data_IF_242430051315
#
_entry.id   IF_242430051315
#
_cell.length_a   1.000
_cell.length_b   1.000
_cell.length_c   1.000
_cell.angle_alpha   90.00
_cell.angle_beta   90.00
_cell.angle_gamma   90.00
#
_symmetry.space_group_name_H-M   'P 1'
#
loop_
_entity.id
_entity.type
_entity.pdbx_description
1 polymer ?
#
# COMPACT_ATOMS: atom_id res chain seq x y z
N UNK A 1 17.99 -4.24 -62.51
CA UNK A 1 16.85 -4.85 -63.45
C UNK A 1 15.80 -4.14 -63.06
N UNK A 2 15.84 -3.01 -62.92
CA UNK A 2 14.82 -2.87 -64.26
C UNK A 2 13.62 -3.85 -64.71
N UNK A 3 12.58 -2.78 -64.54
CA UNK A 3 11.32 -3.17 -65.22
C UNK A 3 10.22 -2.07 -65.19
N UNK A 4 9.77 -1.28 -65.16
CA UNK A 4 9.64 -0.28 -66.60
C UNK A 4 8.18 -1.01 -67.02
N UNK A 5 7.38 -0.70 -67.17
CA UNK A 5 6.07 -0.93 -68.08
C UNK A 5 5.50 0.78 -68.39
N UNK A 6 5.32 1.27 -68.79
CA UNK A 6 4.45 2.48 -70.06
C UNK A 6 3.51 1.42 -70.14
N UNK A 7 2.59 2.37 -70.88
CA UNK A 7 1.55 2.37 -71.80
C UNK A 7 -0.21 2.23 -71.05
N UNK A 8 -1.24 3.30 -71.50
CA UNK A 8 -0.94 3.68 -72.57
C UNK A 8 -2.52 4.47 -72.71
N UNK A 9 -2.35 5.53 -73.28
CA UNK A 9 -3.03 6.43 -73.50
C UNK A 9 -3.92 6.42 -74.61
N UNK A 10 -5.45 6.71 -74.33
CA UNK A 10 -6.41 6.42 -75.32
C UNK A 10 -7.15 7.83 -75.29
N UNK A 11 -6.83 8.57 -76.22
CA UNK A 11 -7.71 9.46 -76.70
C UNK A 11 -8.60 9.07 -77.04
N UNK A 12 -9.76 9.49 -76.80
CA UNK A 12 -11.47 9.49 -77.54
C UNK A 12 -11.86 11.39 -77.43
N UNK A 13 -11.42 11.83 -78.38
CA UNK A 13 -11.78 13.08 -78.66
C UNK A 13 -13.55 13.23 -78.82
N UNK A 14 -14.16 13.43 -78.00
CA UNK A 14 -15.57 14.11 -78.68
C UNK A 14 -16.18 15.14 -78.00
N UNK A 15 -16.28 16.27 -78.65
CA UNK A 15 -17.03 17.36 -78.07
C UNK A 15 -18.55 16.92 -77.25
N UNK A 16 -18.93 17.82 -75.97
CA UNK A 16 -20.00 18.24 -75.56
C UNK A 16 -19.62 19.59 -74.80
N UNK A 17 -20.08 21.09 -74.39
CA UNK A 17 -19.75 21.80 -73.36
C UNK A 17 -20.45 21.39 -72.45
N UNK A 18 -19.93 20.83 -71.49
CA UNK A 18 -20.18 20.26 -69.81
C UNK A 18 -19.24 21.84 -68.71
N UNK A 19 -20.00 22.45 -68.50
CA UNK A 19 -19.84 23.81 -67.70
C UNK A 19 -18.77 23.12 -66.07
N UNK A 20 -17.80 22.98 -66.01
CA UNK A 20 -16.69 22.79 -65.34
C UNK A 20 -17.28 23.20 -63.46
N UNK A 21 -18.02 22.63 -63.43
CA UNK A 21 -18.08 23.12 -61.94
C UNK A 21 -16.93 23.30 -61.24
N UNK A 22 -16.51 23.58 -60.62
CA UNK A 22 -14.80 24.11 -59.96
C UNK A 22 -15.43 23.29 -58.35
N UNK A 23 -15.14 22.12 -58.24
CA UNK A 23 -15.36 21.23 -56.89
C UNK A 23 -14.36 22.15 -56.28
N UNK A 24 -14.95 22.69 -55.32
CA UNK A 24 -13.67 23.50 -54.08
C UNK A 24 -13.73 22.77 -53.48
N UNK A 25 -12.09 22.75 -53.29
CA UNK A 25 -11.41 21.38 -52.02
C UNK A 25 -12.25 21.62 -50.51
N UNK A 26 -13.18 20.17 -50.55
CA UNK A 26 -13.98 20.40 -49.13
C UNK A 26 -12.88 20.84 -47.82
N UNK A 27 -12.70 21.46 -47.67
CA UNK A 27 -12.16 22.06 -45.97
C UNK A 27 -12.35 20.70 -45.37
N UNK A 28 -10.99 19.59 -44.82
CA UNK A 28 -10.96 19.07 -43.81
C UNK A 28 -11.62 19.25 -42.51
N UNK A 29 -12.62 18.41 -41.78
CA UNK A 29 -13.23 19.08 -40.68
C UNK A 29 -12.88 19.41 -40.11
N UNK A 30 -12.37 20.91 -39.46
CA UNK A 30 -11.45 21.20 -38.73
C UNK A 30 -12.16 20.92 -37.02
N UNK A 31 -10.98 19.21 -36.83
CA UNK A 31 -10.30 19.49 -35.53
C UNK A 31 -11.63 19.58 -34.65
N UNK A 32 -11.82 18.08 -33.86
CA UNK A 32 -12.65 18.26 -32.47
C UNK A 32 -11.54 18.14 -31.48
N UNK A 33 -10.30 17.77 -32.23
CA UNK A 33 -9.21 17.52 -31.59
C UNK A 33 -8.52 18.83 -30.41
N UNK A 34 -8.44 20.08 -30.84
CA UNK A 34 -8.54 20.99 -30.28
C UNK A 34 -9.13 21.12 -28.54
N UNK A 35 -10.50 21.02 -29.24
CA UNK A 35 -11.34 21.44 -27.84
C UNK A 35 -11.33 20.35 -27.00
N UNK A 36 -11.54 19.21 -27.33
CA UNK A 36 -10.66 18.07 -26.31
C UNK A 36 -9.53 17.99 -25.85
N UNK A 37 -8.39 18.47 -26.59
CA UNK A 37 -7.52 18.59 -25.44
C UNK A 37 -7.37 19.50 -24.62
N UNK A 38 -8.22 20.72 -25.12
CA UNK A 38 -8.23 21.78 -23.67
C UNK A 38 -8.94 21.20 -22.86
N UNK A 39 -10.16 20.52 -23.12
CA UNK A 39 -10.84 20.09 -22.02
C UNK A 39 -9.82 18.85 -21.01
N UNK A 40 -9.52 18.08 -21.88
CA UNK A 40 -8.41 17.20 -21.03
C UNK A 40 -7.57 18.07 -20.06
N UNK A 41 -7.18 19.00 -20.93
CA UNK A 41 -5.71 19.86 -20.16
C UNK A 41 -6.10 20.77 -18.61
N UNK A 42 -8.21 21.44 -18.85
CA UNK A 42 -8.40 21.90 -17.63
C UNK A 42 -8.86 20.49 -16.86
N UNK A 43 -9.31 19.84 -16.90
CA UNK A 43 -9.52 18.19 -16.22
C UNK A 43 -8.13 18.05 -15.49
N UNK A 44 -6.68 17.67 -15.79
CA UNK A 44 -5.50 17.23 -15.53
C UNK A 44 -5.04 18.74 -14.75
N UNK A 45 -4.91 19.65 -15.07
CA UNK A 45 -4.68 20.73 -14.40
C UNK A 45 -5.79 21.43 -13.13
N UNK A 46 -6.95 20.67 -13.32
CA UNK A 46 -7.60 20.98 -11.62
C UNK A 46 -7.13 19.79 -10.71
N UNK A 47 -7.41 18.63 -11.71
CA UNK A 47 -6.70 17.45 -10.62
C UNK A 47 -5.23 17.61 -10.18
N UNK A 48 -4.36 18.03 -10.68
CA UNK A 48 -3.12 18.47 -10.25
C UNK A 48 -3.33 19.84 -9.09
N UNK A 49 -4.19 20.75 -9.54
CA UNK A 49 -4.18 21.55 -8.32
C UNK A 49 -4.76 21.03 -7.35
N UNK A 50 -6.13 20.18 -7.06
CA UNK A 50 -6.54 19.08 -5.86
C UNK A 50 -5.09 18.39 -5.06
N UNK A 51 -4.59 18.03 -6.18
CA UNK A 51 -3.39 17.63 -5.63
C UNK A 51 -2.69 18.33 -4.51
N UNK A 52 -2.46 19.38 -5.07
CA UNK A 52 -1.15 20.32 -4.31
C UNK A 52 -1.88 20.77 -3.33
N UNK A 53 -3.41 20.80 -3.65
CA UNK A 53 -3.76 21.16 -2.04
C UNK A 53 -3.87 20.54 -0.67
N UNK A 54 -3.79 18.98 -1.29
CA UNK A 54 -4.29 17.92 -0.73
C UNK A 54 -2.48 17.78 0.25
N UNK A 55 -1.71 18.16 -0.67
CA UNK A 55 -0.23 18.42 -0.19
C UNK A 55 0.09 19.03 0.93
N UNK A 56 -0.52 20.85 0.58
CA UNK A 56 -0.65 21.31 1.92
C UNK A 56 -1.11 20.96 2.91
N UNK A 57 -2.50 20.64 2.66
CA UNK A 57 -3.12 20.50 4.05
C UNK A 57 -2.70 19.15 5.06
N UNK A 58 -2.53 18.06 4.55
CA UNK A 58 -1.44 17.42 5.63
C UNK A 58 -0.12 18.02 5.76
N UNK A 59 0.85 18.96 5.15
CA UNK A 59 1.81 19.62 5.99
C UNK A 59 1.17 20.26 7.07
N UNK A 60 0.02 21.35 6.94
CA UNK A 60 -0.33 22.30 7.67
C UNK A 60 -1.04 21.83 8.90
N UNK A 61 -1.90 20.37 8.63
CA UNK A 61 -2.70 20.31 9.56
C UNK A 61 -2.23 18.69 9.85
N UNK A 62 -1.46 18.18 8.88
CA UNK A 62 -1.91 16.36 9.65
C UNK A 62 0.02 16.06 10.13
N UNK A 63 0.61 17.22 10.01
CA UNK A 63 2.44 17.26 10.45
C UNK A 63 2.65 16.71 11.58
N UNK A 64 1.69 17.20 13.21
CA UNK A 64 2.09 16.46 14.28
C UNK A 64 0.61 15.93 14.76
N UNK A 65 -0.09 15.40 13.66
CA UNK A 65 -1.33 14.76 13.96
C UNK A 65 -1.76 12.91 13.15
N UNK A 66 -2.08 12.58 13.60
CA UNK A 66 -2.33 10.85 12.88
C UNK A 66 -3.31 11.78 11.64
N UNK A 67 -3.29 10.51 10.34
CA UNK A 67 -4.36 10.83 8.97
C UNK A 67 -5.81 10.21 9.66
N UNK A 68 -6.82 10.41 8.85
CA UNK A 68 -8.08 9.89 9.47
C UNK A 68 -7.90 7.98 8.92
N UNK A 69 -8.70 7.70 9.61
CA UNK A 69 -8.66 6.14 9.50
C UNK A 69 -7.84 5.28 9.63
N UNK A 70 -6.82 6.26 11.11
CA UNK A 70 -5.43 5.39 11.46
C UNK A 70 -5.89 4.60 12.34
N UNK A 71 -5.29 3.31 12.44
CA UNK A 71 -5.37 2.63 13.89
C UNK A 71 -3.90 2.61 14.82
N UNK A 72 -3.80 1.95 15.70
CA UNK A 72 -2.37 1.49 16.21
C UNK A 72 -2.64 0.18 17.72
N UNK A 73 -2.62 -0.81 16.88
CA UNK A 73 -2.70 -2.14 16.92
C UNK A 73 -4.16 -2.30 17.39
N UNK A 74 -5.12 -1.87 16.55
CA UNK A 74 -6.40 -2.01 16.65
C UNK A 74 -7.22 -0.82 17.40
N UNK A 75 -6.58 0.26 18.05
CA UNK A 75 -7.19 1.52 18.84
C UNK A 75 -7.03 2.59 17.86
N UNK A 76 -8.31 3.21 17.37
CA UNK A 76 -8.47 4.02 16.42
C UNK A 76 -7.97 5.64 17.10
N UNK A 77 -6.86 6.21 16.47
CA UNK A 77 -6.38 7.41 16.96
C UNK A 77 -6.25 8.13 15.60
N UNK A 78 -7.08 8.07 14.73
CA UNK A 78 -7.75 9.27 13.71
C UNK A 78 -7.84 10.61 14.44
N UNK A 79 -6.75 11.44 13.50
CA UNK A 79 -6.98 12.89 13.77
C UNK A 79 -6.26 13.20 14.82
N UNK A 80 -5.86 12.23 15.96
CA UNK A 80 -5.20 12.64 17.60
C UNK A 80 -4.00 13.21 17.40
N UNK A 81 -3.23 14.12 17.82
CA UNK A 81 -2.34 14.45 18.35
C UNK A 81 -1.36 13.83 19.06
N UNK A 82 0.33 13.88 18.62
CA UNK A 82 0.51 12.52 19.41
C UNK A 82 0.78 13.16 21.06
N UNK A 83 0.64 14.12 21.47
CA UNK A 83 0.31 14.01 22.69
C UNK A 83 -0.82 13.25 23.04
N UNK A 84 -1.87 13.31 22.30
CA UNK A 84 -2.67 12.85 23.08
C UNK A 84 -2.96 11.29 22.48
N UNK A 85 -1.86 10.96 21.83
CA UNK A 85 -1.80 9.42 21.54
C UNK A 85 -1.41 8.54 22.89
N UNK A 86 -0.15 9.77 22.99
CA UNK A 86 0.80 9.22 23.95
C UNK A 86 0.19 8.72 25.64
N UNK A 87 -0.61 9.91 25.93
CA UNK A 87 -1.54 9.85 27.12
C UNK A 87 -2.85 8.82 27.05
N UNK A 88 -3.16 8.54 25.36
CA UNK A 88 -4.08 7.80 25.36
C UNK A 88 -3.13 6.04 25.61
N UNK A 89 -2.04 5.42 24.92
CA UNK A 89 -1.20 4.79 25.06
C UNK A 89 -0.53 4.43 27.20
N UNK A 90 -0.33 5.63 27.41
CA UNK A 90 -0.38 5.32 29.01
C UNK A 90 -1.39 4.98 29.92
N UNK A 91 -2.63 4.94 29.50
CA UNK A 91 -3.86 4.90 30.03
C UNK A 91 -4.52 3.48 29.46
N UNK A 92 -4.07 2.80 28.22
CA UNK A 92 -4.55 1.95 27.74
C UNK A 92 -3.89 0.75 27.19
N UNK A 93 -2.50 1.32 26.81
CA UNK A 93 -1.56 0.49 26.27
C UNK A 93 -1.25 -1.37 26.68
N UNK A 94 -1.02 -1.36 28.00
CA UNK A 94 -1.32 -2.28 28.75
C UNK A 94 -2.10 -3.52 28.62
N UNK A 95 -3.97 -2.99 28.81
CA UNK A 95 -4.89 -3.54 27.82
C UNK A 95 -4.89 -4.05 26.19
N UNK A 96 -4.14 -2.88 25.79
CA UNK A 96 -4.10 -3.46 24.27
C UNK A 96 -3.56 -4.53 23.93
N UNK A 97 -2.11 -4.74 25.17
CA UNK A 97 -1.37 -5.68 24.48
C UNK A 97 -1.71 -7.01 24.84
N UNK A 98 -2.69 -7.17 25.66
CA UNK A 98 -2.81 -7.99 26.70
C UNK A 98 -4.35 -8.91 25.72
N UNK A 99 -4.98 -7.90 25.49
CA UNK A 99 -6.17 -8.21 24.25
C UNK A 99 -5.98 -8.41 23.21
N UNK A 100 -4.60 -8.15 22.50
CA UNK A 100 -3.87 -8.34 21.07
C UNK A 100 -3.12 -9.59 21.24
N UNK A 101 -3.83 -10.70 20.79
CA UNK A 101 -3.14 -12.45 20.48
C UNK A 101 -2.10 -12.21 19.09
N UNK A 102 -1.35 -13.42 19.15
CA UNK A 102 -0.13 -13.90 18.03
C UNK A 102 -0.66 -15.06 18.30
N UNK A 103 -1.55 -15.37 16.35
CA UNK A 103 -2.17 -16.74 16.50
C UNK A 103 -0.56 -17.69 15.78
N UNK A 104 0.02 -18.69 16.63
CA UNK A 104 0.71 -19.37 16.06
C UNK A 104 0.10 -20.62 15.23
N UNK A 105 1.16 -20.71 14.11
CA UNK A 105 0.50 -21.56 12.77
C UNK A 105 1.55 -22.76 12.70
N UNK A 106 1.14 -24.05 12.83
CA UNK A 106 1.71 -25.34 12.07
C UNK A 106 1.18 -25.55 10.75
N UNK A 107 2.53 -25.76 9.50
CA UNK A 107 1.68 -25.96 8.06
C UNK A 107 0.13 -25.10 8.08
N UNK A 108 -0.12 -24.35 8.00
CA UNK A 108 -0.91 -23.80 7.90
C UNK A 108 -2.51 -23.81 9.27
N UNK A 109 -2.13 -24.72 10.05
CA UNK A 109 -3.26 -25.13 10.94
C UNK A 109 -2.73 -24.27 12.51
N UNK A 110 -3.34 -23.70 12.91
CA UNK A 110 -3.20 -22.96 14.22
C UNK A 110 -2.92 -23.91 15.74
N UNK A 111 -1.73 -23.71 15.91
CA UNK A 111 -1.30 -24.32 17.14
C UNK A 111 -1.60 -24.31 18.33
N UNK A 112 -1.94 -22.11 18.57
CA UNK A 112 -2.07 -22.16 19.78
C UNK A 112 -2.11 -20.43 19.72
N UNK A 113 -2.52 -19.73 20.60
CA UNK A 113 -2.37 -18.29 20.67
C UNK A 113 -2.06 -17.53 21.80
N UNK A 114 -1.21 -16.52 21.47
CA UNK A 114 -0.58 -16.14 22.46
C UNK A 114 -0.44 -14.22 22.56
N UNK A 115 -0.89 -13.90 24.14
CA UNK A 115 -1.15 -12.96 23.79
C UNK A 115 0.73 -11.66 23.58
N UNK A 116 0.63 -10.40 23.95
CA UNK A 116 1.69 -9.80 22.77
C UNK A 116 2.20 -9.26 24.86
N UNK A 117 1.32 -9.14 25.37
CA UNK A 117 1.94 -9.23 26.95
C UNK A 117 2.74 -10.67 27.58
N UNK A 118 1.90 -11.82 27.18
CA UNK A 118 2.68 -13.16 27.33
C UNK A 118 3.94 -13.36 26.87
N UNK A 119 4.16 -12.42 25.74
CA UNK A 119 5.47 -12.69 25.20
C UNK A 119 6.38 -11.39 25.31
N UNK A 120 6.22 -10.73 26.43
CA UNK A 120 7.18 -10.07 27.19
C UNK A 120 7.18 -8.70 26.14
N UNK A 121 6.45 -8.34 25.48
CA UNK A 121 6.18 -7.02 24.23
C UNK A 121 5.99 -5.60 25.03
N UNK A 122 6.44 -5.04 25.15
CA UNK A 122 6.44 -3.36 25.59
C UNK A 122 6.47 -2.56 24.20
N UNK A 123 5.52 -1.54 24.56
CA UNK A 123 5.21 -0.26 23.52
C UNK A 123 5.36 0.81 24.33
N UNK A 124 6.56 1.62 23.89
CA UNK A 124 6.60 3.05 24.88
C UNK A 124 5.36 4.03 24.02
N UNK A 125 4.76 4.80 24.82
CA UNK A 125 3.95 5.78 24.18
C UNK A 125 4.53 6.71 22.95
N UNK A 126 5.27 7.35 22.80
CA UNK A 126 6.41 7.51 22.15
C UNK A 126 6.37 7.06 20.60
N UNK A 127 6.49 5.72 20.86
CA UNK A 127 6.85 4.89 19.85
C UNK A 127 5.13 4.74 18.89
N UNK A 128 4.32 4.43 19.92
CA UNK A 128 2.55 4.55 19.67
C UNK A 128 2.10 6.08 18.65
N UNK A 129 2.72 7.00 19.19
CA UNK A 129 2.40 7.84 18.61
C UNK A 129 3.46 8.22 17.19
N UNK A 130 4.60 7.67 17.40
CA UNK A 130 5.34 7.83 15.92
C UNK A 130 4.92 6.81 14.56
N UNK A 131 4.35 5.65 14.77
CA UNK A 131 3.56 4.37 14.32
C UNK A 131 2.38 5.35 13.73
N UNK A 132 1.68 6.00 14.30
CA UNK A 132 0.24 6.71 14.17
C UNK A 132 0.81 7.82 12.66
N UNK A 133 1.92 8.81 12.95
CA UNK A 133 2.79 9.03 12.03
C UNK A 133 1.95 10.55 12.53
N UNK A 134 1.68 10.49 13.43
CA UNK A 134 1.30 11.98 14.74
C UNK A 134 2.48 12.94 15.40
N UNK A 135 4.35 12.07 15.20
CA UNK A 135 5.01 12.66 14.96
C UNK A 135 6.22 12.73 14.03
N UNK A 136 6.48 14.37 13.71
CA UNK A 136 7.74 14.80 12.68
C UNK A 136 7.35 13.83 11.47
N UNK A 137 5.91 13.57 11.02
CA UNK A 137 5.81 12.75 9.64
C UNK A 137 6.92 13.43 8.53
N UNK A 138 6.62 14.85 8.53
CA UNK A 138 7.98 15.10 6.83
C UNK A 138 8.83 14.92 7.33
N UNK A 139 9.26 15.27 8.40
CA UNK A 139 11.10 14.71 8.92
C UNK A 139 11.10 13.10 8.84
N UNK A 140 10.20 11.93 9.11
CA UNK A 140 11.04 10.96 8.54
C UNK A 140 10.52 10.62 7.34
N UNK A 141 10.22 11.04 6.58
CA UNK A 141 9.92 10.87 5.52
C UNK A 141 11.06 11.34 4.30
N UNK A 142 11.85 11.87 4.88
CA UNK A 142 13.44 12.36 4.71
C UNK A 142 13.37 14.09 4.17
N UNK A 143 11.98 14.65 4.27
CA UNK A 143 11.87 16.14 3.72
C UNK A 143 11.78 15.96 2.23
N UNK A 144 11.65 17.41 1.74
CA UNK A 144 11.69 17.66 0.31
C UNK A 144 10.40 17.28 -0.52
N UNK A 145 10.94 17.74 -1.55
CA UNK A 145 9.36 17.75 -2.38
C UNK A 145 8.61 16.17 -2.48
N UNK A 146 9.81 15.30 -2.45
CA UNK A 146 8.97 13.96 -2.37
C UNK A 146 8.15 13.48 -1.47
N UNK A 147 8.97 14.00 -0.05
CA UNK A 147 7.75 13.92 1.77
C UNK A 147 6.52 14.43 0.68
N UNK A 148 7.01 15.93 0.21
CA UNK A 148 5.28 16.63 0.59
C UNK A 148 4.43 16.03 -0.38
N UNK A 149 5.08 15.25 -1.90
CA UNK A 149 3.98 14.96 -2.67
C UNK A 149 3.59 13.21 -2.24
N UNK A 150 4.23 12.80 -1.35
CA UNK A 150 3.75 11.36 -0.32
C UNK A 150 2.58 11.57 0.24
N UNK A 151 2.88 12.81 0.81
CA UNK A 151 2.04 13.57 2.02
C UNK A 151 0.35 13.32 1.74
N UNK A 152 0.45 13.90 0.54
CA UNK A 152 -0.87 14.14 -0.34
C UNK A 152 -1.52 12.84 -0.91
N UNK A 153 -0.98 12.16 -1.28
CA UNK A 153 -1.16 10.59 -1.63
C UNK A 153 -1.53 9.95 -0.29
N UNK A 154 -0.54 9.81 0.36
CA UNK A 154 -0.63 9.23 1.85
C UNK A 154 -2.59 9.40 2.34
N UNK A 155 -2.86 11.04 2.83
CA UNK A 155 -3.91 12.10 2.73
C UNK A 155 -5.37 11.09 2.14
N UNK A 156 -5.09 11.18 0.53
CA UNK A 156 -5.93 10.76 -0.49
C UNK A 156 -6.14 9.08 0.11
N UNK A 157 -5.34 7.95 0.34
CA UNK A 157 -5.40 6.86 0.50
C UNK A 157 -6.36 6.62 2.03
N UNK A 158 -5.60 7.70 2.93
CA UNK A 158 -6.64 7.25 4.10
C UNK A 158 -7.89 8.00 4.53
N UNK A 159 -8.29 8.37 3.59
CA UNK A 159 -9.93 8.33 3.18
C UNK A 159 -10.78 7.02 2.79
N UNK A 160 -10.10 6.27 1.95
CA UNK A 160 -10.49 5.05 1.58
C UNK A 160 -9.77 3.78 2.22
N UNK A 161 -8.97 3.88 2.80
CA UNK A 161 -8.46 2.59 3.27
C UNK A 161 -7.67 3.00 4.92
N UNK A 162 -8.20 1.64 5.29
CA UNK A 162 -7.74 1.77 7.07
C UNK A 162 -6.49 1.50 6.76
N UNK A 163 -5.75 2.36 7.84
CA UNK A 163 -4.23 2.46 8.11
C UNK A 163 -3.80 1.76 9.32
N UNK A 164 -3.60 0.19 9.42
CA UNK A 164 -3.41 -0.48 10.66
C UNK A 164 -1.53 -0.42 11.04
N UNK A 165 -1.16 0.54 11.85
CA UNK A 165 0.14 1.12 12.14
C UNK A 165 0.90 -0.04 13.47
N UNK A 166 2.11 -0.45 13.09
CA UNK A 166 2.31 -1.40 14.14
C UNK A 166 4.01 -0.09 14.42
N UNK A 167 3.61 0.00 16.30
CA UNK A 167 4.50 0.68 16.62
C UNK A 167 5.69 -0.13 16.91
N UNK A 168 6.87 0.19 17.41
CA UNK A 168 8.63 0.09 16.86
C UNK A 168 8.14 -0.92 19.22
N UNK A 169 8.24 -2.23 18.56
CA UNK A 169 8.24 -3.59 19.66
C UNK A 169 9.19 -3.41 20.30
N UNK A 170 9.73 -3.08 22.03
CA UNK A 170 10.71 -3.53 22.82
C UNK A 170 10.27 -4.89 23.19
N UNK A 171 11.02 -5.96 22.98
CA UNK A 171 11.05 -7.52 23.59
C UNK A 171 11.50 -7.90 25.11
N UNK A 172 10.77 -8.16 26.33
CA UNK A 172 11.93 -8.77 27.08
C UNK A 172 12.58 -10.03 26.63
N UNK A 173 13.31 -10.27 26.71
CA UNK A 173 14.20 -11.95 26.06
C UNK A 173 13.70 -12.99 27.17
N UNK A 174 13.99 -12.25 28.32
CA UNK A 174 13.54 -13.58 29.51
C UNK A 174 12.22 -13.74 29.60
N UNK A 175 11.02 -12.70 29.46
CA UNK A 175 9.73 -13.28 29.15
C UNK A 175 9.48 -13.62 28.27
N UNK A 176 10.19 -13.34 26.92
CA UNK A 176 10.19 -14.30 25.52
C UNK A 176 10.36 -15.84 26.02
N UNK A 177 11.96 -15.99 26.49
CA UNK A 177 12.03 -17.58 27.05
C UNK A 177 11.12 -18.11 27.82
N UNK A 178 10.99 -17.46 28.53
CA UNK A 178 9.58 -18.18 29.42
C UNK A 178 8.21 -18.71 28.56
N UNK A 179 7.62 -17.45 27.87
CA UNK A 179 6.41 -17.95 27.05
C UNK A 179 6.76 -19.35 25.73
N UNK A 180 7.86 -19.10 25.72
CA UNK A 180 8.12 -20.33 24.83
C UNK A 180 8.49 -21.60 25.18
N UNK A 181 8.80 -21.52 26.76
CA UNK A 181 8.97 -23.09 27.43
C UNK A 181 7.69 -23.40 27.77
N UNK A 182 7.11 -22.29 28.46
CA UNK A 182 5.43 -22.75 28.66
C UNK A 182 4.72 -23.33 27.41
N UNK A 183 4.72 -22.50 26.07
CA UNK A 183 4.42 -22.92 25.16
C UNK A 183 4.69 -23.92 24.49
N UNK A 184 5.71 -24.61 24.80
CA UNK A 184 6.50 -26.08 24.59
C UNK A 184 5.74 -26.92 25.37
N UNK A 185 5.92 -26.45 26.70
CA UNK A 185 4.99 -27.80 27.47
C UNK A 185 3.80 -27.65 27.53
N UNK A 186 2.75 -26.74 26.52
CA UNK A 186 1.31 -26.83 26.60
C UNK A 186 1.34 -27.58 25.46
N UNK A 187 2.41 -27.40 24.03
CA UNK A 187 2.01 -28.60 22.80
C UNK A 187 2.50 -29.90 22.57
N UNK A 188 2.62 -30.04 24.11
CA UNK A 188 3.24 -31.55 24.50
C UNK A 188 3.90 -32.35 22.98
N UNK A 189 4.91 -31.80 22.47
CA UNK A 189 5.13 -32.33 21.40
C UNK A 189 6.03 -33.15 22.02
N UNK A 190 5.63 -34.76 22.14
CA UNK A 190 6.27 -36.11 22.69
C UNK A 190 7.01 -35.85 21.60
N UNK A 191 8.36 -35.66 21.37
CA UNK A 191 9.59 -36.17 20.30
C UNK A 191 9.15 -37.81 20.49
N UNK A 192 8.47 -38.22 20.00
CA UNK A 192 8.46 -39.58 19.39
C UNK A 192 9.54 -39.54 19.49
N UNK A 193 10.98 -40.13 19.71
CA UNK A 193 12.18 -40.75 18.84
C UNK A 193 11.87 -41.51 17.77
N UNK A 194 11.94 -40.75 16.13
CA UNK A 194 12.15 -41.48 15.19
C UNK A 194 12.70 -42.86 14.88
N UNK A 195 12.50 -43.88 15.86
CA UNK A 195 13.48 -44.75 15.22
C UNK A 195 13.53 -44.95 13.85
N UNK A 196 14.63 -44.89 13.22
CA UNK A 196 14.99 -45.62 12.19
C UNK A 196 15.37 -47.19 11.98
N UNK A 197 14.91 -47.93 11.13
CA UNK A 197 14.93 -49.51 11.09
C UNK A 197 15.81 -49.74 9.65
N UNK A 198 16.72 -50.01 9.43
CA UNK A 198 17.35 -50.30 7.98
C UNK A 198 17.32 -51.95 7.39
N UNK A 199 16.21 -51.91 6.91
CA UNK A 199 16.15 -53.89 6.86
C UNK A 199 16.87 -53.86 5.31
N UNK A 200 17.27 -54.79 5.14
CA UNK A 200 18.26 -55.02 4.32
C UNK A 200 17.72 -55.34 3.32
N UNK A 201 18.03 -54.52 2.32
CA UNK A 201 16.86 -54.73 1.21
C UNK A 201 16.24 -54.01 0.58
N UNK A 202 15.34 -53.35 1.26
CA UNK A 202 14.01 -52.46 1.31
C UNK A 202 13.91 -50.85 1.36
N UNK A 203 15.33 -50.50 1.97
CA UNK A 203 14.99 -49.05 2.34
C UNK A 203 15.09 -48.67 3.41
N UNK A 204 14.87 -47.29 3.44
CA UNK A 204 15.25 -46.73 4.99
C UNK A 204 13.71 -46.36 5.53
N UNK A 205 13.31 -47.44 6.59
CA UNK A 205 11.44 -47.03 6.61
C UNK A 205 11.71 -45.85 8.14
N UNK A 206 11.00 -45.31 8.44
CA UNK A 206 10.73 -44.13 9.50
C UNK A 206 9.18 -44.44 10.54
N UNK A 207 9.74 -45.23 11.44
CA UNK A 207 8.43 -45.34 12.38
C UNK A 207 8.16 -44.61 13.11
N UNK A 208 7.11 -43.78 13.31
CA UNK A 208 6.32 -43.20 14.30
C UNK A 208 6.68 -43.41 15.63
#
# INVERSE_FOLDING_TARGET
MEENIVSSVKTTEAADGARLEQIAPEKPPVSGGRKAGLIVGIVVGVLALAYIAACAVVQFLYNDTALPHTDVLGVDVSGQAAQQIEALWEQQGERVLHDTAVTLTESGESIGAVTLEELGVTVTPQAAAVAAGASRRYESWGGGALAWLRGGYELIRSWFVQTSAVPALDVDQSALDAACEKLAASLNCTVVDGGYRLEKGEGLYITK
#
